data_IF_906860983385
#
_entry.id   IF_906860983385
#
_cell.length_a   1.000
_cell.length_b   1.000
_cell.length_c   1.000
_cell.angle_alpha   90.00
_cell.angle_beta   90.00
_cell.angle_gamma   90.00
#
_symmetry.space_group_name_H-M   'P 1'
#
loop_
_entity.id
_entity.type
_entity.pdbx_description
1 polymer ?
#
# COMPACT_ATOMS: atom_id res chain seq x y z
N UNK A 1 -8.45 20.28 -24.11
CA UNK A 1 -9.45 18.84 -23.92
C UNK A 1 -8.30 17.77 -24.27
N UNK A 2 -8.28 16.84 -23.08
CA UNK A 2 -7.58 15.28 -23.50
C UNK A 2 -8.08 14.45 -23.55
N UNK A 3 -7.19 13.46 -24.57
CA UNK A 3 -7.72 12.30 -24.87
C UNK A 3 -8.55 11.37 -23.68
N UNK A 4 -7.05 11.52 -22.42
CA UNK A 4 -7.02 10.55 -21.49
C UNK A 4 -6.55 11.60 -20.25
N UNK A 5 -7.21 11.58 -18.97
CA UNK A 5 -6.89 12.12 -17.64
C UNK A 5 -6.51 11.25 -16.79
N UNK A 6 -5.50 11.21 -15.99
CA UNK A 6 -5.41 9.88 -15.07
C UNK A 6 -4.59 10.74 -13.48
N UNK A 7 -5.65 10.28 -12.76
CA UNK A 7 -5.81 10.83 -11.66
C UNK A 7 -5.21 9.49 -10.49
N UNK A 8 -4.17 10.32 -10.35
CA UNK A 8 -3.09 9.40 -9.47
C UNK A 8 -1.49 9.29 -10.18
N UNK A 9 -0.46 9.40 -9.62
CA UNK A 9 0.81 9.38 -10.31
C UNK A 9 1.45 8.69 -9.43
N UNK A 10 0.69 7.47 -9.21
CA UNK A 10 1.55 6.11 -8.78
C UNK A 10 1.71 5.49 -9.53
N UNK A 11 2.25 4.11 -9.93
CA UNK A 11 2.98 3.11 -10.54
C UNK A 11 2.12 2.64 -11.52
N UNK A 12 0.59 2.89 -11.03
CA UNK A 12 -0.88 2.53 -11.91
C UNK A 12 -0.77 3.67 -12.83
N UNK A 13 -0.99 5.12 -12.25
CA UNK A 13 -0.88 5.89 -13.30
C UNK A 13 -0.30 6.34 -13.92
N UNK A 14 1.22 5.54 -13.72
CA UNK A 14 2.42 6.48 -14.55
C UNK A 14 1.99 5.38 -15.83
N UNK A 15 2.55 3.93 -15.40
CA UNK A 15 2.19 2.90 -16.38
C UNK A 15 0.94 3.35 -17.76
N UNK A 16 0.06 3.34 -17.21
CA UNK A 16 -1.35 3.63 -18.24
C UNK A 16 -0.93 5.22 -18.81
N UNK A 17 0.09 5.64 -18.36
CA UNK A 17 0.43 7.00 -19.33
C UNK A 17 1.23 6.84 -20.00
N UNK A 18 2.38 6.18 -20.04
CA UNK A 18 3.53 5.80 -20.83
C UNK A 18 2.86 4.78 -21.79
N UNK A 19 1.58 4.04 -21.80
CA UNK A 19 0.97 3.23 -22.91
C UNK A 19 0.15 4.33 -23.64
N UNK A 20 -1.14 5.21 -22.97
CA UNK A 20 -1.66 6.03 -23.55
C UNK A 20 -1.03 6.71 -24.10
N UNK A 21 0.32 7.42 -24.20
CA UNK A 21 1.12 8.22 -25.26
C UNK A 21 1.70 7.90 -26.11
N UNK A 22 2.41 6.29 -26.18
CA UNK A 22 2.82 5.94 -27.12
C UNK A 22 1.24 5.67 -27.80
N UNK A 23 0.22 5.08 -27.34
CA UNK A 23 -0.44 5.46 -28.49
C UNK A 23 -1.32 6.59 -29.09
N UNK A 24 -0.45 7.36 -29.14
CA UNK A 24 -0.85 8.79 -29.89
C UNK A 24 -1.64 9.58 -29.30
N UNK A 25 -2.20 9.22 -27.70
CA UNK A 25 -3.32 10.06 -26.88
C UNK A 25 -2.57 11.75 -26.23
N UNK A 26 -3.46 12.53 -26.37
CA UNK A 26 -3.17 13.37 -25.09
C UNK A 26 -3.09 13.18 -24.24
N UNK A 27 -2.12 13.12 -22.76
CA UNK A 27 -2.73 12.51 -21.69
C UNK A 27 -1.94 13.42 -20.74
N UNK A 28 -2.70 13.68 -19.73
CA UNK A 28 -2.96 14.30 -18.73
C UNK A 28 -3.02 13.40 -17.08
N UNK A 29 -1.57 13.15 -16.53
CA UNK A 29 -1.71 13.32 -14.65
C UNK A 29 -2.18 14.25 -13.57
N UNK A 30 -2.91 14.12 -13.37
CA UNK A 30 -3.30 14.76 -11.46
C UNK A 30 -3.18 14.04 -10.44
N UNK A 31 -2.20 14.62 -10.03
CA UNK A 31 -1.49 13.81 -8.79
C UNK A 31 -1.90 14.88 -7.69
N UNK A 32 -2.40 14.24 -6.32
CA UNK A 32 -1.95 15.12 -4.93
C UNK A 32 -0.46 13.97 -4.61
N UNK A 33 0.29 15.12 -3.43
CA UNK A 33 1.13 14.55 -2.91
C UNK A 33 1.71 13.19 -3.26
N UNK A 34 1.81 12.54 -1.78
CA UNK A 34 3.10 11.10 -2.09
C UNK A 34 2.75 10.23 -2.25
N UNK A 35 3.01 9.26 -3.48
CA UNK A 35 2.67 7.99 -3.90
C UNK A 35 2.61 6.80 -3.11
N UNK A 36 2.01 6.07 -2.21
CA UNK A 36 2.21 4.69 -1.47
C UNK A 36 4.03 4.03 -1.73
N UNK A 37 4.26 4.09 -3.05
CA UNK A 37 5.43 3.33 -3.44
C UNK A 37 6.69 4.06 -2.73
N UNK A 38 6.25 5.01 -2.51
CA UNK A 38 7.53 6.39 -1.98
C UNK A 38 7.93 5.60 -0.51
N UNK A 39 7.01 4.61 0.06
CA UNK A 39 7.29 4.89 1.37
C UNK A 39 8.11 3.40 1.64
N UNK A 40 8.10 2.43 0.57
CA UNK A 40 8.89 1.02 0.32
C UNK A 40 9.96 1.13 0.09
N UNK A 41 10.78 0.53 1.21
CA UNK A 41 12.43 0.87 1.73
C UNK A 41 13.36 0.65 0.88
N UNK A 42 12.83 -0.72 0.20
CA UNK A 42 13.43 -1.75 -0.60
C UNK A 42 12.69 -2.83 -1.39
N UNK A 43 12.54 -2.78 -2.90
CA UNK A 43 12.30 -3.28 -3.61
C UNK A 43 13.10 -3.77 -4.42
N UNK A 44 13.46 -5.41 -4.43
CA UNK A 44 14.44 -6.53 -5.24
C UNK A 44 13.43 -7.37 -6.41
N UNK A 45 12.06 -7.26 -5.98
CA UNK A 45 10.58 -8.14 -6.82
C UNK A 45 10.47 -7.47 -8.17
N UNK A 46 11.13 -6.18 -8.74
CA UNK A 46 10.22 -6.00 -9.80
C UNK A 46 11.12 -6.01 -10.74
N UNK A 47 10.05 -6.85 -11.77
CA UNK A 47 11.11 -7.27 -13.18
C UNK A 47 11.66 -6.24 -14.28
N UNK A 48 13.08 -6.50 -14.52
CA UNK A 48 13.81 -5.50 -15.11
C UNK A 48 14.64 -4.98 -14.34
N UNK A 49 14.54 -5.19 -13.00
CA UNK A 49 15.84 -4.21 -12.35
C UNK A 49 16.72 -5.44 -11.52
N UNK A 50 17.92 -4.91 -11.70
CA UNK A 50 19.05 -6.21 -11.71
C UNK A 50 19.68 -5.95 -10.10
N UNK A 51 19.37 -4.29 -9.24
CA UNK A 51 19.50 -3.99 -7.85
C UNK A 51 18.55 -3.48 -6.87
N UNK A 52 18.24 -3.95 -5.85
CA UNK A 52 17.44 -3.59 -5.11
C UNK A 52 17.09 -1.33 -4.94
N UNK A 53 16.06 -1.46 -5.30
CA UNK A 53 15.93 -0.30 -5.21
C UNK A 53 14.86 0.34 -4.19
N UNK A 54 15.15 1.70 -3.68
CA UNK A 54 13.58 2.34 -2.80
C UNK A 54 12.95 2.28 -3.87
N UNK A 55 11.17 2.44 -2.69
CA UNK A 55 10.47 3.07 -3.62
C UNK A 55 10.26 4.33 -4.13
N UNK A 56 11.13 5.47 -3.66
CA UNK A 56 11.52 6.71 -4.31
C UNK A 56 12.39 6.57 -5.73
N UNK A 57 13.12 5.56 -5.65
CA UNK A 57 14.03 5.83 -6.44
C UNK A 57 12.95 4.93 -7.55
N UNK A 58 12.48 3.74 -7.47
CA UNK A 58 11.34 3.82 -8.74
C UNK A 58 10.65 4.44 -9.20
N UNK A 59 9.39 5.09 -8.29
CA UNK A 59 8.94 6.24 -7.90
C UNK A 59 9.44 7.46 -9.32
N UNK A 60 10.61 7.95 -8.73
CA UNK A 60 11.64 8.62 -9.94
C UNK A 60 11.99 8.57 -11.24
N UNK A 61 12.09 7.18 -11.45
CA UNK A 61 12.13 6.08 -12.61
C UNK A 61 11.29 6.50 -13.64
N UNK A 62 9.91 6.02 -12.16
CA UNK A 62 8.79 6.10 -13.44
C UNK A 62 8.30 7.73 -13.86
N UNK A 63 8.16 8.78 -13.10
CA UNK A 63 8.28 9.94 -13.50
C UNK A 63 8.77 10.64 -14.40
N UNK A 64 10.76 9.61 -15.05
CA UNK A 64 11.63 10.25 -15.66
C UNK A 64 10.55 9.63 -17.23
N UNK A 65 10.43 8.31 -16.73
CA UNK A 65 9.81 7.85 -18.19
C UNK A 65 8.67 8.68 -18.77
N UNK A 66 8.14 8.62 -17.85
CA UNK A 66 6.60 9.60 -18.21
C UNK A 66 6.79 11.23 -18.67
N UNK A 67 7.76 11.48 -18.15
CA UNK A 67 8.13 13.23 -18.98
C UNK A 67 9.17 13.11 -19.85
N UNK A 68 9.92 12.17 -20.47
CA UNK A 68 10.41 11.63 -21.39
C UNK A 68 9.48 11.45 -22.63
N UNK A 69 8.30 11.17 -21.99
CA UNK A 69 7.16 10.56 -23.27
C UNK A 69 6.51 12.15 -23.24
N UNK A 70 6.65 13.07 -22.69
CA UNK A 70 6.26 14.80 -23.06
C UNK A 70 4.89 14.41 -22.25
N UNK A 71 4.64 13.71 -21.22
CA UNK A 71 3.31 13.54 -19.99
C UNK A 71 3.34 14.72 -19.36
N UNK A 72 2.03 15.48 -19.36
CA UNK A 72 1.95 16.35 -18.63
C UNK A 72 1.58 15.98 -17.48
N UNK A 73 2.37 16.60 -16.35
CA UNK A 73 2.08 16.07 -14.85
C UNK A 73 2.04 17.70 -13.89
N UNK A 74 0.13 17.68 -13.40
CA UNK A 74 -0.11 18.45 -12.99
C UNK A 74 -0.37 17.99 -10.96
N UNK A 75 0.35 18.68 -10.29
CA UNK A 75 0.43 18.62 -8.79
C UNK A 75 -0.71 19.44 -8.69
N UNK A 76 -2.30 18.65 -7.87
CA UNK A 76 -3.37 19.43 -7.96
C UNK A 76 -4.15 17.72 -7.05
N UNK A 77 -5.12 18.31 -6.51
CA UNK A 77 -6.12 17.96 -5.58
C UNK A 77 -7.77 17.93 -6.94
N UNK A 78 -7.94 16.60 -7.28
CA UNK A 78 -9.41 16.25 -7.81
C UNK A 78 -10.37 16.14 -6.61
N UNK A 79 -11.50 17.38 -6.74
CA UNK A 79 -12.22 17.39 -6.09
C UNK A 79 -13.42 16.69 -6.21
N UNK A 80 -13.51 16.57 -7.85
CA UNK A 80 -15.13 16.21 -8.42
C UNK A 80 -14.79 16.06 -10.09
N UNK A 81 -15.71 14.65 -10.34
CA UNK A 81 -15.82 14.38 -11.51
C UNK A 81 -17.20 14.29 -11.71
N UNK A 82 -17.54 15.42 -13.13
CA UNK A 82 -18.67 15.06 -13.67
C UNK A 82 -18.45 14.62 -15.32
N UNK A 83 -20.13 13.96 -15.80
CA UNK A 83 -20.05 13.37 -17.07
C UNK A 83 -21.15 14.19 -17.63
N UNK A 84 -20.98 14.49 -18.51
CA UNK A 84 -22.16 15.10 -19.35
C UNK A 84 -22.54 14.44 -20.37
N UNK A 85 -21.18 14.98 -21.64
CA UNK A 85 -20.95 14.81 -22.73
C UNK A 85 -19.68 14.10 -22.98
N UNK A 86 -18.81 14.60 -21.85
CA UNK A 86 -17.78 14.75 -21.81
C UNK A 86 -17.17 14.50 -20.84
N UNK A 87 -15.99 13.74 -19.78
CA UNK A 87 -15.32 14.16 -18.50
C UNK A 87 -15.04 15.25 -18.26
N UNK A 88 -15.80 16.10 -17.29
CA UNK A 88 -15.12 17.33 -16.29
C UNK A 88 -14.33 17.09 -15.02
N UNK A 89 -13.05 17.07 -15.22
CA UNK A 89 -12.13 17.22 -13.94
C UNK A 89 -11.92 18.07 -13.05
N UNK A 90 -13.02 18.11 -12.06
CA UNK A 90 -12.56 19.62 -10.96
C UNK A 90 -11.61 19.67 -9.98
N UNK A 91 -10.62 20.50 -10.09
CA UNK A 91 -9.04 20.48 -9.02
C UNK A 91 -9.55 21.34 -8.18
N UNK A 92 -9.15 21.40 -7.21
CA UNK A 92 -8.91 23.03 -6.23
C UNK A 92 -8.60 24.23 -6.91
N UNK A 93 -7.41 23.90 -8.31
CA UNK A 93 -7.12 25.00 -8.22
C UNK A 93 -7.86 25.51 -9.92
N UNK A 94 -8.10 24.31 -10.27
CA UNK A 94 -8.36 24.47 -12.01
C UNK A 94 -9.47 23.30 -12.28
N UNK A 95 -9.74 23.38 -13.87
CA UNK A 95 -10.96 22.69 -14.38
C UNK A 95 -9.97 22.13 -16.03
N UNK A 96 -10.64 20.52 -15.97
CA UNK A 96 -10.26 19.90 -17.06
C UNK A 96 -10.92 18.98 -17.91
N UNK A 97 -10.81 19.34 -18.93
CA UNK A 97 -12.12 18.44 -19.98
C UNK A 97 -11.32 16.95 -20.61
N UNK A 98 -12.36 15.89 -21.02
CA UNK A 98 -11.44 14.79 -21.15
C UNK A 98 -12.51 13.64 -21.60
N UNK A 99 -12.15 12.94 -23.01
CA UNK A 99 -12.72 11.74 -23.27
C UNK A 99 -12.93 11.38 -22.46
N UNK A 100 -11.84 10.73 -21.40
CA UNK A 100 -12.04 9.46 -20.81
C UNK A 100 -11.04 9.91 -19.63
N UNK A 101 -11.50 9.00 -17.93
CA UNK A 101 -10.58 9.20 -17.09
C UNK A 101 -10.79 7.76 -16.06
N UNK A 102 -9.34 8.10 -16.23
CA UNK A 102 -8.84 7.03 -15.24
C UNK A 102 -8.43 7.02 -13.80
N UNK A 103 -8.77 6.83 -12.81
CA UNK A 103 -8.57 6.21 -11.56
C UNK A 103 -7.57 5.73 -11.21
N UNK A 104 -6.60 6.29 -10.83
CA UNK A 104 -5.75 5.47 -10.14
C UNK A 104 -5.03 5.85 -9.07
N UNK A 105 -5.64 6.34 -8.24
CA UNK A 105 -5.87 6.79 -6.43
C UNK A 105 -5.04 6.19 -5.60
N UNK A 106 -4.82 4.80 -5.82
CA UNK A 106 -4.19 4.18 -5.31
C UNK A 106 -5.35 3.28 -4.01
N UNK A 107 -5.10 3.03 -2.98
CA UNK A 107 -5.72 2.84 -2.07
C UNK A 107 -5.05 3.03 -0.23
N UNK A 108 -5.91 4.06 0.71
CA UNK A 108 -5.60 4.81 1.89
C UNK A 108 -6.35 3.41 2.39
N UNK A 109 -5.41 3.49 3.34
CA UNK A 109 -5.24 2.43 4.35
C UNK A 109 -5.11 3.34 5.92
N UNK A 110 -5.87 2.87 6.26
CA UNK A 110 -6.19 3.65 8.04
C UNK A 110 -5.04 2.82 8.47
N UNK A 111 -4.45 3.45 9.20
CA UNK A 111 -3.25 3.19 10.00
C UNK A 111 -3.63 3.06 11.50
N UNK A 112 -3.54 1.75 12.22
CA UNK A 112 -3.91 1.51 12.94
C UNK A 112 -2.90 2.59 14.31
N UNK A 113 -3.95 3.11 15.05
CA UNK A 113 -3.26 4.03 16.20
C UNK A 113 -2.72 3.62 17.31
N UNK A 114 -2.20 1.76 17.14
CA UNK A 114 -1.36 1.02 18.35
C UNK A 114 -0.02 1.93 18.29
N UNK A 115 0.73 2.02 19.60
CA UNK A 115 1.98 2.12 19.79
C UNK A 115 3.02 1.62 19.16
N UNK A 116 3.77 2.17 18.65
CA UNK A 116 5.26 1.57 17.83
C UNK A 116 5.06 1.27 16.19
N UNK A 117 3.74 0.88 15.54
CA UNK A 117 3.90 0.48 14.41
C UNK A 117 4.12 1.54 13.44
N UNK A 118 4.00 2.83 13.91
CA UNK A 118 4.26 3.84 12.98
C UNK A 118 5.89 4.18 13.07
N UNK A 119 6.73 3.37 14.43
CA UNK A 119 7.92 4.00 14.56
C UNK A 119 8.76 2.86 14.03
N UNK A 120 8.40 1.36 13.97
CA UNK A 120 8.97 0.39 13.43
C UNK A 120 8.26 0.13 11.63
N UNK A 121 7.86 1.11 11.05
CA UNK A 121 7.56 1.26 9.86
C UNK A 121 8.66 1.38 8.87
N UNK A 122 8.78 0.28 8.14
CA UNK A 122 9.95 -0.59 7.57
C UNK A 122 11.08 -1.09 8.35
N UNK A 123 11.04 -1.44 9.59
CA UNK A 123 11.89 -1.64 10.47
C UNK A 123 11.37 -3.05 11.12
N UNK A 124 10.17 -3.99 10.55
CA UNK A 124 9.56 -5.35 11.21
C UNK A 124 8.56 -5.22 10.80
N UNK A 125 8.01 -3.90 10.45
CA UNK A 125 6.57 -3.64 10.29
C UNK A 125 6.58 -3.60 8.73
N UNK A 126 5.32 -4.50 7.88
CA UNK A 126 5.12 -4.24 6.38
C UNK A 126 3.55 -4.47 6.42
N UNK A 127 3.26 -3.65 4.80
CA UNK A 127 1.76 -4.09 4.82
C UNK A 127 1.23 -4.69 3.26
N UNK A 128 2.58 -5.47 3.13
CA UNK A 128 2.04 -6.31 2.40
C UNK A 128 2.88 -7.75 2.20
N UNK A 129 2.19 -9.12 2.07
CA UNK A 129 3.16 -9.92 2.22
C UNK A 129 3.58 -10.56 1.05
N UNK A 130 2.94 -9.89 0.09
CA UNK A 130 3.86 -10.66 -1.13
C UNK A 130 4.83 -10.03 -1.52
N UNK A 131 4.70 -8.59 -0.87
CA UNK A 131 6.18 -8.22 -1.21
C UNK A 131 7.23 -8.06 -0.52
N UNK A 132 6.81 -8.90 1.01
CA UNK A 132 8.04 -8.77 2.23
C UNK A 132 8.21 -9.93 2.66
N UNK A 133 7.45 -11.25 2.56
CA UNK A 133 7.46 -12.29 3.19
C UNK A 133 9.07 -12.55 2.79
N UNK A 134 9.48 -12.80 1.69
CA UNK A 134 10.58 -13.13 1.63
C UNK A 134 11.99 -12.66 2.73
N UNK A 135 11.52 -11.65 3.14
CA UNK A 135 12.43 -11.25 4.28
C UNK A 135 12.02 -11.96 5.74
N UNK A 136 11.34 -12.71 5.70
CA UNK A 136 10.76 -13.15 6.92
C UNK A 136 10.78 -14.57 6.86
N UNK A 137 11.57 -15.18 6.32
CA UNK A 137 12.07 -16.70 6.07
C UNK A 137 12.33 -16.99 7.61
N UNK A 138 11.74 -18.29 7.77
CA UNK A 138 12.34 -18.97 9.14
C UNK A 138 11.81 -18.11 10.01
N UNK A 139 11.22 -17.06 10.29
CA UNK A 139 10.93 -15.61 11.05
C UNK A 139 9.44 -15.83 12.25
N UNK A 140 9.36 -15.65 13.28
CA UNK A 140 8.45 -15.40 13.25
C UNK A 140 7.68 -13.80 13.16
N UNK A 141 6.68 -14.13 12.92
CA UNK A 141 5.29 -13.33 12.16
C UNK A 141 3.95 -13.46 12.76
N UNK A 142 4.01 -11.62 12.70
CA UNK A 142 2.69 -11.41 13.22
C UNK A 142 1.56 -10.97 12.03
N UNK A 143 -0.19 -11.10 12.05
CA UNK A 143 -0.39 -10.57 11.04
C UNK A 143 -1.44 -9.85 12.07
N UNK A 144 -1.97 -8.63 11.53
CA UNK A 144 -2.52 -7.54 12.81
C UNK A 144 -4.16 -7.36 11.53
N UNK A 145 -4.59 -7.89 12.22
CA UNK A 145 -6.60 -7.60 11.88
C UNK A 145 -7.53 -8.86 11.83
N UNK A 146 -8.52 -8.70 11.37
CA UNK A 146 -9.80 -9.49 12.02
C UNK A 146 -10.46 -10.08 10.63
N UNK A 147 -10.21 -9.58 9.87
CA UNK A 147 -11.28 -9.98 8.18
C UNK A 147 -10.14 -11.23 7.13
N UNK A 148 -10.56 -11.16 6.13
CA UNK A 148 -10.53 -11.81 5.10
C UNK A 148 -9.21 -11.37 4.56
N UNK A 149 -8.72 -10.10 4.87
CA UNK A 149 -6.98 -9.84 4.51
C UNK A 149 -6.45 -10.06 5.11
N UNK A 150 -6.88 -10.08 6.57
CA UNK A 150 -5.51 -10.65 7.21
C UNK A 150 -5.32 -12.22 7.38
N UNK A 151 -6.59 -12.94 6.99
CA UNK A 151 -6.06 -14.38 6.37
C UNK A 151 -5.49 -14.60 5.36
N UNK A 152 -5.99 -14.13 4.20
CA UNK A 152 -5.13 -13.68 3.39
C UNK A 152 -3.43 -13.39 3.21
N UNK A 153 -3.25 -12.67 3.78
CA UNK A 153 -1.67 -12.18 4.10
C UNK A 153 -0.86 -13.06 4.85
N UNK A 154 -1.76 -13.64 5.85
CA UNK A 154 -1.16 -14.93 6.59
C UNK A 154 -0.93 -16.31 6.02
N UNK A 155 -2.22 -16.86 5.13
CA UNK A 155 -2.00 -17.41 3.92
C UNK A 155 -0.77 -17.55 3.08
N UNK A 156 -0.32 -16.42 2.44
CA UNK A 156 0.89 -15.59 1.96
C UNK A 156 2.21 -16.37 2.85
N UNK A 157 2.10 -15.76 3.99
CA UNK A 157 3.23 -15.63 5.09
C UNK A 157 4.02 -17.60 5.28
N UNK A 158 2.44 -18.05 5.53
CA UNK A 158 2.86 -19.77 6.22
C UNK A 158 3.48 -20.33 5.62
N UNK A 159 4.03 -20.08 4.15
CA UNK A 159 4.96 -21.39 3.28
C UNK A 159 6.39 -20.99 3.74
N UNK A 160 6.22 -19.60 4.17
CA UNK A 160 8.03 -18.68 4.07
C UNK A 160 8.10 -18.72 5.57
N UNK A 161 7.66 -18.03 6.44
CA UNK A 161 7.65 -18.46 8.00
C UNK A 161 7.93 -19.18 8.58
N UNK A 162 8.50 -19.26 10.32
CA UNK A 162 8.61 -20.55 10.88
C UNK A 162 7.35 -20.20 11.59
N UNK A 163 7.08 -19.39 11.45
CA UNK A 163 5.49 -19.23 12.72
C UNK A 163 4.49 -17.92 11.90
N UNK A 164 3.22 -17.91 11.98
CA UNK A 164 1.99 -17.32 11.73
C UNK A 164 1.56 -17.11 12.92
N UNK A 165 0.89 -15.87 13.34
CA UNK A 165 -0.08 -15.67 14.33
C UNK A 165 -0.74 -14.47 14.23
N UNK A 166 -2.30 -14.34 13.89
CA UNK A 166 -3.33 -13.45 13.81
C UNK A 166 -3.34 -12.94 15.04
N UNK A 167 -3.73 -11.91 15.09
CA UNK A 167 -3.65 -10.92 16.01
C UNK A 167 -4.80 -9.72 15.66
N UNK A 168 -6.08 -9.92 16.52
CA UNK A 168 -7.21 -9.34 16.31
C UNK A 168 -7.73 -7.83 16.82
N UNK A 169 -6.52 -7.44 17.79
CA UNK A 169 -6.66 -6.64 18.62
C UNK A 169 -7.98 -6.18 19.59
N UNK A 170 -8.18 -7.62 20.44
CA UNK A 170 -9.81 -7.55 21.38
C UNK A 170 -10.80 -7.42 19.92
N UNK A 171 -10.75 -7.84 18.87
CA UNK A 171 -11.96 -8.06 18.03
C UNK A 171 -11.84 -9.78 17.95
N UNK A 172 -13.03 -10.52 17.80
CA UNK A 172 -13.06 -11.93 16.91
C UNK A 172 -12.87 -11.99 15.81
N UNK A 173 -12.34 -12.93 15.13
CA UNK A 173 -11.91 -12.94 13.79
C UNK A 173 -13.89 -12.75 13.48
N UNK A 174 -14.02 -12.14 11.46
CA UNK A 174 -15.50 -12.12 11.47
C UNK A 174 -15.50 -13.24 10.54
N UNK A 175 -14.36 -14.05 10.12
CA UNK A 175 -14.96 -15.08 8.99
C UNK A 175 -14.28 -16.54 9.91
N UNK A 176 -15.20 -17.78 9.75
CA UNK A 176 -14.74 -18.66 10.50
C UNK A 176 -14.40 -19.74 9.40
N UNK A 177 -13.17 -19.79 8.91
CA UNK A 177 -12.15 -20.55 8.21
C UNK A 177 -11.75 -21.80 9.13
N UNK A 178 -11.08 -22.78 8.90
CA UNK A 178 -10.36 -23.60 9.84
C UNK A 178 -8.69 -22.92 9.25
N UNK A 179 -8.29 -21.88 10.42
CA UNK A 179 -6.89 -21.43 9.72
C UNK A 179 -6.12 -22.42 10.68
N UNK A 180 -5.24 -22.74 9.60
CA UNK A 180 -3.99 -23.69 10.16
C UNK A 180 -2.83 -22.23 11.06
N UNK A 181 -3.37 -21.79 11.75
CA UNK A 181 -2.08 -20.72 12.18
C UNK A 181 -2.82 -20.24 13.40
N UNK A 182 -2.37 -19.45 14.19
CA UNK A 182 -2.48 -19.32 15.89
C UNK A 182 -3.60 -18.00 15.76
N UNK A 183 -4.12 -18.05 16.50
CA UNK A 183 -4.79 -16.76 16.26
C UNK A 183 -5.21 -16.11 17.67
N UNK A 184 -4.57 -14.45 18.82
CA UNK A 184 -4.68 -14.52 19.35
C UNK A 184 -5.84 -12.94 19.34
N UNK A 185 -6.66 -13.34 20.27
CA UNK A 185 -7.96 -11.82 20.28
C UNK A 185 -7.05 -11.13 21.62
N UNK A 186 -6.07 -11.24 22.22
CA UNK A 186 -6.28 -10.20 23.62
C UNK A 186 -5.80 -9.00 22.66
N UNK A 187 -6.19 -8.18 23.45
CA UNK A 187 -6.21 -6.50 23.02
C UNK A 187 -4.83 -5.88 23.07
N UNK A 188 -4.02 -5.16 22.08
CA UNK A 188 -2.80 -4.74 21.88
C UNK A 188 -2.29 -4.00 22.67
N UNK A 189 -1.49 -3.44 23.86
CA UNK A 189 -1.12 -2.37 24.16
C UNK A 189 0.18 -1.65 23.68
N UNK A 190 1.08 -2.19 22.87
CA UNK A 190 2.07 -1.57 22.06
C UNK A 190 3.01 -2.71 21.00
N UNK A 191 3.71 -1.89 20.39
CA UNK A 191 4.96 -2.79 19.73
C UNK A 191 6.03 -2.13 20.13
N UNK A 192 7.16 -3.15 20.38
CA UNK A 192 8.05 -3.03 21.16
C UNK A 192 9.46 -3.35 20.56
N UNK A 193 10.72 -2.66 20.56
CA UNK A 193 11.87 -3.15 20.09
C UNK A 193 12.76 -2.50 19.95
N UNK A 194 14.09 -3.03 19.92
CA UNK A 194 15.32 -1.35 19.79
C UNK A 194 15.69 -0.76 18.28
N UNK A 195 16.07 -1.73 17.38
CA UNK A 195 16.31 -0.90 15.96
C UNK A 195 15.40 -1.09 15.29
N UNK A 196 14.64 -2.48 15.86
CA UNK A 196 13.42 -2.81 14.61
C UNK A 196 12.51 -3.68 15.87
N UNK A 197 11.32 -4.19 15.24
CA UNK A 197 10.16 -4.75 15.73
C UNK A 197 10.75 -5.91 16.70
N UNK A 198 10.17 -6.09 18.02
CA UNK A 198 11.15 -7.51 18.55
C UNK A 198 9.94 -8.54 18.74
N UNK A 199 8.65 -7.34 20.00
CA UNK A 199 8.08 -8.22 20.48
C UNK A 199 6.06 -7.34 20.58
N UNK A 200 5.29 -7.50 21.23
CA UNK A 200 4.45 -6.73 21.21
C UNK A 200 3.30 -7.23 22.79
N UNK A 201 3.22 -6.36 23.52
CA UNK A 201 2.58 -6.48 24.69
C UNK A 201 1.09 -6.09 24.80
N UNK A 202 0.57 -7.25 25.35
CA UNK A 202 -0.99 -6.84 25.36
C UNK A 202 -1.45 -6.39 26.58
N UNK A 203 -2.44 -5.89 26.46
CA UNK A 203 -3.31 -5.31 27.66
C UNK A 203 -3.09 -5.74 28.88
N UNK A 204 -3.74 -7.33 28.84
CA UNK A 204 -2.88 -8.19 30.08
C UNK A 204 -2.05 -8.44 30.63
N UNK A 205 -0.89 -7.79 29.93
CA UNK A 205 0.78 -7.94 30.08
C UNK A 205 1.07 -9.14 29.87
N UNK A 206 0.81 -9.89 28.78
CA UNK A 206 1.52 -11.26 28.14
C UNK A 206 1.79 -10.59 27.55
N UNK A 207 3.56 -10.86 26.60
CA UNK A 207 4.33 -10.38 26.12
C UNK A 207 4.70 -11.61 25.31
N UNK A 208 4.50 -11.49 23.59
CA UNK A 208 4.87 -12.27 22.77
C UNK A 208 5.95 -11.50 21.74
N UNK A 209 6.74 -12.45 21.31
CA UNK A 209 8.12 -12.25 20.58
C UNK A 209 7.71 -12.66 18.99
N UNK A 210 7.88 -11.13 17.95
CA UNK A 210 8.10 -11.32 16.75
C UNK A 210 9.05 -10.84 16.11
N UNK A 211 9.24 -11.14 14.89
CA UNK A 211 10.50 -10.88 14.55
C UNK A 211 9.83 -9.79 13.09
N UNK A 212 8.97 -9.75 13.11
CA UNK A 212 7.70 -9.51 12.11
C UNK A 212 6.56 -8.82 11.83
N UNK A 213 5.77 -7.73 12.11
CA UNK A 213 4.22 -7.60 11.47
C UNK A 213 3.25 -7.17 10.50
N UNK A 214 2.46 -7.78 9.87
CA UNK A 214 2.16 -7.35 8.80
C UNK A 214 0.66 -6.59 9.10
N UNK A 215 0.63 -5.38 9.03
CA UNK A 215 -0.64 -4.80 9.04
C UNK A 215 -1.80 -5.05 8.00
N UNK A 216 -2.69 -5.21 8.09
CA UNK A 216 -4.00 -6.04 7.29
C UNK A 216 -5.49 -5.38 8.08
N UNK A 217 -5.13 -4.74 8.89
CA UNK A 217 -6.10 -3.60 9.55
C UNK A 217 -6.78 -2.85 8.57
N UNK A 218 -8.47 -2.69 8.12
CA UNK A 218 -8.82 -1.90 7.49
C UNK A 218 -9.29 -2.40 5.81
N UNK A 219 -10.45 -1.63 5.46
CA UNK A 219 -10.43 -1.94 4.06
C UNK A 219 -9.90 -0.87 3.02
N UNK A 220 -8.66 -1.11 2.24
CA UNK A 220 -8.56 -0.42 1.29
C UNK A 220 -9.60 0.22 0.47
N UNK A 221 -9.78 1.42 0.55
CA UNK A 221 -11.03 2.39 -0.06
C UNK A 221 -10.23 3.20 -1.03
N UNK A 222 -10.83 2.81 -2.15
CA UNK A 222 -10.47 3.96 -3.50
C UNK A 222 -11.17 5.44 -3.43
N UNK A 223 -12.07 5.36 -2.33
CA UNK A 223 -13.43 6.43 -2.80
C UNK A 223 -13.26 7.04 -0.51
N UNK A 224 -12.46 7.64 -0.74
CA UNK A 224 -12.94 8.78 0.17
C UNK A 224 -12.29 10.37 -0.37
#
# INVERSE_FOLDING_TARGET
MYDVIIIGSGPAGISTALYTKRGGLTTLIISKGISSLQKAQKIGNYYGIDKELSGEQLYKIGLDQAKKLEVEIVEDEVTQIIYENEFKVITVNSEYAAKKVVIATGANRKMPTIKGIKQYEGKGVSYCAVCDAFFFRNKDVAVLGDGNYAIHEAEILKPVAKSVTIMTNGKKMTENRNLDVDVLEDEIREFRGTDKINEVEFKNNKIKKIDGLFVAEGIATSID
#
